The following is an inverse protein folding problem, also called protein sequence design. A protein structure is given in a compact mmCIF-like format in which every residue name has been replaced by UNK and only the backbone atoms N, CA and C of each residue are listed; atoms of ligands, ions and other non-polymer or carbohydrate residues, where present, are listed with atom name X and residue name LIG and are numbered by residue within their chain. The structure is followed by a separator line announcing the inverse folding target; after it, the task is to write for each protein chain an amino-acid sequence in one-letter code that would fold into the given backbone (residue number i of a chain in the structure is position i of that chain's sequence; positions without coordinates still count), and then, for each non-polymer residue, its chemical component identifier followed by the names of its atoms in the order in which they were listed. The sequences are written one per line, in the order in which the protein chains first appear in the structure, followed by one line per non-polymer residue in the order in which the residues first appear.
data_IF_793071388639
#
_entry.id   IF_793071388639
#
_cell.length_a   1.000
_cell.length_b   1.000
_cell.length_c   1.000
_cell.angle_alpha   90.00
_cell.angle_beta   90.00
_cell.angle_gamma   90.00
#
_symmetry.space_group_name_H-M   'P 1'
#
loop_
_entity.id
_entity.type
_entity.pdbx_description
1 polymer ?
#
# COMPACT_ATOMS: atom_id res chain seq x y z
N UNK A 1 -14.64 5.97 28.90
CA UNK A 1 -13.36 5.16 28.25
C UNK A 1 -12.68 5.66 27.14
N UNK A 2 -11.71 5.55 27.24
CA UNK A 2 -10.65 6.27 26.24
C UNK A 2 -11.17 5.58 24.84
N UNK A 3 -10.96 6.34 23.84
CA UNK A 3 -11.25 5.73 22.43
C UNK A 3 -9.96 5.53 22.34
N UNK A 4 -10.34 4.28 21.52
CA UNK A 4 -8.95 3.32 21.09
C UNK A 4 -8.33 4.34 19.74
N UNK A 5 -6.86 5.01 19.57
CA UNK A 5 -6.54 5.71 18.55
C UNK A 5 -5.77 5.01 17.79
N UNK A 6 -6.13 5.09 16.17
CA UNK A 6 -5.36 4.22 15.54
C UNK A 6 -4.71 5.33 14.13
N UNK A 7 -3.16 4.83 13.71
CA UNK A 7 -2.96 5.66 12.77
C UNK A 7 -3.27 5.38 11.55
N UNK A 8 -3.88 5.98 10.79
CA UNK A 8 -3.51 5.22 9.36
C UNK A 8 -1.93 5.37 8.91
N UNK A 9 -1.31 4.89 8.20
CA UNK A 9 0.00 4.64 7.81
C UNK A 9 0.28 5.18 5.95
N UNK A 10 -0.93 5.01 5.34
CA UNK A 10 -1.13 5.51 4.23
C UNK A 10 -1.46 6.64 4.11
N UNK A 11 -2.62 7.68 4.89
CA UNK A 11 -2.94 9.27 5.57
C UNK A 11 -1.62 9.71 6.03
N UNK A 12 -0.69 8.65 7.05
CA UNK A 12 -0.32 9.38 7.98
C UNK A 12 -1.32 10.32 9.06
N UNK A 13 -1.97 9.69 9.56
CA UNK A 13 -3.16 10.82 9.85
C UNK A 13 -3.61 9.38 11.28
N UNK A 14 -3.83 10.29 12.80
CA UNK A 14 -4.35 9.69 13.62
C UNK A 14 -5.92 9.38 13.72
N UNK A 15 -6.62 8.26 13.89
CA UNK A 15 -8.17 7.90 13.54
C UNK A 15 -8.67 7.39 14.66
N UNK A 16 -10.00 7.50 15.19
CA UNK A 16 -10.62 6.69 15.53
C UNK A 16 -10.29 5.31 15.45
N UNK A 17 -10.98 3.85 16.09
CA UNK A 17 -10.81 2.94 15.83
C UNK A 17 -12.83 2.76 15.23
N UNK A 18 -13.25 3.53 15.15
CA UNK A 18 -14.98 4.03 14.68
C UNK A 18 -15.04 4.38 13.15
N UNK A 19 -14.02 5.23 13.27
CA UNK A 19 -13.48 5.81 12.06
C UNK A 19 -12.91 5.22 11.20
N UNK A 20 -12.31 4.57 11.27
CA UNK A 20 -11.12 3.64 11.01
C UNK A 20 -11.48 2.96 9.53
N UNK A 21 -13.00 2.42 9.66
CA UNK A 21 -13.89 2.06 8.33
C UNK A 21 -14.20 3.19 7.44
N UNK A 22 -14.70 3.87 7.90
CA UNK A 22 -15.39 5.53 6.74
C UNK A 22 -13.81 5.96 5.90
N UNK A 23 -13.19 5.86 7.30
CA UNK A 23 -11.71 6.75 6.26
C UNK A 23 -11.22 5.67 5.13
N UNK A 24 -11.16 4.23 5.13
CA UNK A 24 -10.86 3.66 3.91
C UNK A 24 -11.46 3.45 3.01
N UNK A 25 -12.55 3.82 3.06
CA UNK A 25 -13.81 3.97 1.98
C UNK A 25 -13.82 5.22 0.90
N UNK A 26 -12.68 6.40 2.05
CA UNK A 26 -12.91 7.65 0.83
C UNK A 26 -11.78 8.00 -0.31
N UNK A 27 -12.13 8.32 -1.02
CA UNK A 27 -11.77 8.67 -2.55
C UNK A 27 -10.18 9.22 -1.92
N UNK A 28 -9.84 10.23 -0.83
CA UNK A 28 -8.79 10.64 -0.89
C UNK A 28 -7.58 9.33 -0.31
N UNK A 29 -8.02 8.37 0.53
CA UNK A 29 -7.64 7.19 1.27
C UNK A 29 -6.70 6.35 -0.26
N UNK A 30 -8.36 6.00 -1.07
CA UNK A 30 -7.76 5.10 -2.49
C UNK A 30 -6.65 6.14 -3.11
N UNK A 31 -6.98 7.03 -3.67
CA UNK A 31 -6.02 7.61 -4.29
C UNK A 31 -4.13 7.38 -3.84
N UNK A 32 -4.51 7.90 -2.61
CA UNK A 32 -2.71 7.71 -1.85
C UNK A 32 -2.46 6.12 -1.76
N UNK A 33 -3.21 5.08 -1.65
CA UNK A 33 -3.10 3.53 -1.53
C UNK A 33 -2.41 3.56 -2.98
N UNK A 34 -3.62 4.08 -4.33
CA UNK A 34 -3.07 3.56 -5.19
C UNK A 34 -1.75 4.03 -5.94
N UNK A 35 -1.63 5.06 -5.31
CA UNK A 35 0.01 5.66 -5.77
C UNK A 35 0.95 5.61 -4.80
N UNK A 36 0.90 4.47 -3.86
CA UNK A 36 1.65 4.08 -3.45
C UNK A 36 2.03 2.59 -3.50
N UNK A 37 1.11 2.14 -4.23
CA UNK A 37 1.23 0.90 -4.99
C UNK A 37 1.37 0.62 -6.54
N UNK A 38 1.74 1.88 -7.18
CA UNK A 38 1.81 2.29 -8.19
C UNK A 38 3.58 2.64 -8.04
N UNK A 39 3.94 2.98 -6.90
CA UNK A 39 5.58 3.56 -6.59
C UNK A 39 6.30 2.06 -6.25
N UNK A 40 5.78 1.26 -5.51
CA UNK A 40 6.03 -0.06 -5.05
C UNK A 40 6.20 -0.74 -6.90
N UNK A 41 5.20 -0.62 -7.00
CA UNK A 41 5.63 -1.75 -8.70
C UNK A 41 6.51 -0.90 -9.31
N UNK A 42 7.20 0.40 -9.46
CA UNK A 42 8.09 1.01 -10.40
C UNK A 42 9.71 0.83 -9.53
N UNK A 43 9.81 0.53 -8.09
CA UNK A 43 10.42 0.49 -7.44
C UNK A 43 10.97 -1.49 -7.38
N UNK A 44 9.79 -2.28 -7.48
CA UNK A 44 10.30 -3.42 -7.88
C UNK A 44 10.71 -3.67 -9.19
N UNK A 45 10.20 -2.97 -10.16
CA UNK A 45 10.60 -2.89 -11.53
C UNK A 45 11.77 -2.55 -11.72
N UNK A 46 12.46 -1.54 -10.68
CA UNK A 46 13.80 -1.15 -11.11
C UNK A 46 14.73 -1.91 -10.49
N UNK A 47 14.16 -2.03 -8.94
CA UNK A 47 15.04 -3.46 -8.67
C UNK A 47 15.39 -4.62 -9.00
N UNK A 48 14.59 -5.18 -9.64
CA UNK A 48 14.81 -6.54 -10.77
C UNK A 48 14.72 -6.35 -12.00
N UNK A 49 15.58 -5.26 -12.62
CA UNK A 49 15.91 -5.48 -14.06
C UNK A 49 17.34 -5.87 -14.11
N UNK A 50 17.75 -6.54 -13.21
CA UNK A 50 18.99 -7.18 -12.98
C UNK A 50 18.74 -8.57 -12.13
N UNK A 51 17.31 -9.20 -11.94
CA UNK A 51 17.60 -10.08 -10.84
C UNK A 51 17.23 -11.47 -11.58
N UNK A 52 17.88 -12.22 -11.95
CA UNK A 52 18.00 -13.53 -12.99
C UNK A 52 17.55 -14.73 -12.20
N UNK A 53 16.58 -14.11 -10.94
CA UNK A 53 16.55 -15.77 -9.86
C UNK A 53 15.15 -16.72 -10.39
N UNK A 54 15.76 -17.73 -10.05
CA UNK A 54 14.58 -18.75 -10.84
C UNK A 54 12.65 -18.17 -10.65
N UNK A 55 12.58 -17.36 -9.28
CA UNK A 55 11.43 -16.65 -9.66
C UNK A 55 10.59 -16.23 -10.36
N UNK A 56 11.63 -15.27 -10.81
CA UNK A 56 11.38 -13.95 -12.00
C UNK A 56 11.41 -14.92 -13.49
N UNK A 57 12.00 -16.28 -13.81
CA UNK A 57 12.00 -17.01 -14.70
C UNK A 57 10.69 -17.46 -15.06
N UNK A 58 9.83 -17.82 -13.46
CA UNK A 58 8.73 -18.51 -13.66
C UNK A 58 7.62 -17.45 -14.16
N UNK A 59 7.32 -16.77 -13.09
CA UNK A 59 6.38 -15.83 -13.74
C UNK A 59 6.28 -15.03 -14.91
N UNK A 60 7.51 -15.02 -15.77
CA UNK A 60 6.97 -14.78 -17.47
C UNK A 60 7.42 -16.21 -18.01
N UNK A 61 6.78 -17.00 -17.74
CA UNK A 61 6.65 -18.66 -18.58
C UNK A 61 5.60 -19.05 -18.80
N UNK A 62 4.71 -18.24 -18.18
CA UNK A 62 3.15 -17.96 -17.98
C UNK A 62 2.26 -17.35 -18.95
#
# INVERSE_FOLDING_TARGET
MAEEQLRCNICDVPLSASQAKQHVSTSSHESRRAGLEQELKAVRKESYTNDSSIIVKWENSL
#
